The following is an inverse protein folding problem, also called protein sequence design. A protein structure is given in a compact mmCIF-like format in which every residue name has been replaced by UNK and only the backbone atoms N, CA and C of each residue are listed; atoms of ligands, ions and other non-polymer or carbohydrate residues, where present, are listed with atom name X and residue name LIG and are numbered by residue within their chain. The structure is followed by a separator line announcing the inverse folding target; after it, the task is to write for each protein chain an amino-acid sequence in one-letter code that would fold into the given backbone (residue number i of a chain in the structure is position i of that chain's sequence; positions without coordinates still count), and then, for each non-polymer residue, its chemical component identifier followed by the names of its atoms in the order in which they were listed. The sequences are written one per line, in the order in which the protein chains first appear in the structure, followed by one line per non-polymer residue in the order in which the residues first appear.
data_IF_838128157538
#
_entry.id   IF_838128157538
#
_cell.length_a   1.000
_cell.length_b   1.000
_cell.length_c   1.000
_cell.angle_alpha   90.00
_cell.angle_beta   90.00
_cell.angle_gamma   90.00
#
_symmetry.space_group_name_H-M   'P 1'
#
loop_
_entity.id
_entity.type
_entity.pdbx_description
1 polymer ?
2 polymer ?
3 non-polymer ?
4 water ?
#
# COMPACT_ATOMS: atom_id res chain seq x y z
N UNK A 4 2.70 -12.18 23.28
CA UNK A 4 2.86 -10.89 22.53
C UNK A 4 1.62 -9.99 22.68
N UNK A 5 1.87 -8.74 23.05
CA UNK A 5 0.84 -7.71 23.03
C UNK A 5 0.65 -7.20 21.58
N UNK A 6 -0.40 -7.68 20.90
CA UNK A 6 -0.71 -7.26 19.50
C UNK A 6 -1.09 -5.75 19.34
N UNK A 7 -1.67 -5.17 20.38
CA UNK A 7 -2.04 -3.76 20.38
C UNK A 7 -0.72 -2.95 20.43
N UNK A 8 0.27 -3.50 21.12
CA UNK A 8 1.60 -2.84 21.20
C UNK A 8 2.37 -2.88 19.87
N UNK A 9 2.24 -3.98 19.13
CA UNK A 9 2.83 -4.08 17.80
C UNK A 9 2.33 -2.94 16.93
N UNK A 10 1.05 -2.63 17.05
CA UNK A 10 0.48 -1.58 16.19
C UNK A 10 1.02 -0.22 16.66
N UNK A 11 1.02 0.05 17.96
CA UNK A 11 1.65 1.30 18.49
C UNK A 11 3.13 1.45 18.09
N UNK A 12 3.83 0.31 18.01
CA UNK A 12 5.23 0.31 17.57
C UNK A 12 5.41 0.67 16.12
N UNK A 13 4.48 0.21 15.29
CA UNK A 13 4.47 0.66 13.88
C UNK A 13 4.25 2.18 13.79
N UNK A 14 3.31 2.69 14.57
CA UNK A 14 3.05 4.11 14.63
C UNK A 14 4.28 4.85 15.05
N UNK A 15 5.01 4.30 16.03
CA UNK A 15 6.18 5.02 16.54
C UNK A 15 7.31 5.04 15.48
N UNK A 16 7.40 3.94 14.71
CA UNK A 16 8.45 3.88 13.67
C UNK A 16 8.04 4.90 12.57
N UNK A 17 6.72 4.93 12.26
CA UNK A 17 6.21 5.82 11.23
C UNK A 17 6.53 7.32 11.54
N UNK A 18 6.40 7.65 12.81
CA UNK A 18 6.54 9.01 13.30
C UNK A 18 8.00 9.38 13.46
N UNK A 19 8.89 8.41 13.37
CA UNK A 19 10.33 8.75 13.44
C UNK A 19 10.84 8.93 12.00
N UNK A 20 11.59 10.01 11.68
CA UNK A 20 11.93 10.16 10.25
C UNK A 20 12.75 9.02 9.64
N UNK A 21 13.65 8.43 10.42
CA UNK A 21 14.42 7.32 9.88
C UNK A 21 13.60 6.00 9.96
N UNK A 22 12.75 5.87 10.99
CA UNK A 22 11.83 4.74 11.00
C UNK A 22 10.93 4.78 9.76
N UNK A 23 10.51 5.97 9.37
CA UNK A 23 9.60 6.14 8.24
C UNK A 23 10.26 5.65 6.93
N UNK A 24 11.55 5.98 6.77
CA UNK A 24 12.30 5.63 5.58
C UNK A 24 12.47 4.09 5.51
N UNK A 25 12.58 3.46 6.69
CA UNK A 25 12.72 1.99 6.73
C UNK A 25 11.43 1.31 6.42
N UNK A 26 10.32 1.85 6.97
CA UNK A 26 9.02 1.16 6.86
C UNK A 26 8.52 1.30 5.42
N UNK A 27 8.67 2.49 4.81
CA UNK A 27 7.90 2.73 3.57
C UNK A 27 8.78 2.76 2.32
N UNK A 28 9.96 2.15 2.44
CA UNK A 28 10.77 1.84 1.31
C UNK A 28 10.03 0.90 0.36
N UNK A 29 10.44 0.89 -0.88
CA UNK A 29 9.74 0.14 -1.93
C UNK A 29 10.52 -1.03 -2.50
N UNK A 30 11.51 -1.52 -1.74
CA UNK A 30 12.20 -2.75 -2.10
C UNK A 30 11.31 -3.92 -1.67
N UNK A 31 10.70 -4.57 -2.68
CA UNK A 31 9.75 -5.64 -2.40
C UNK A 31 10.43 -7.00 -2.30
N UNK A 32 11.54 -7.23 -2.99
CA UNK A 32 12.15 -8.59 -3.05
C UNK A 32 12.84 -8.91 -1.75
N UNK A 33 13.62 -7.96 -1.26
CA UNK A 33 14.49 -8.24 -0.12
C UNK A 33 13.75 -8.18 1.21
N UNK A 34 14.30 -8.78 2.25
CA UNK A 34 13.64 -8.75 3.60
C UNK A 34 13.51 -7.30 4.04
N UNK A 35 12.40 -6.99 4.69
CA UNK A 35 12.25 -5.62 5.20
C UNK A 35 13.36 -5.30 6.24
N UNK A 36 13.85 -6.32 7.01
CA UNK A 36 14.85 -6.08 8.03
C UNK A 36 16.22 -5.88 7.41
N UNK A 37 16.35 -6.12 6.12
CA UNK A 37 17.64 -5.92 5.41
C UNK A 37 17.78 -4.47 4.92
N UNK A 38 16.76 -3.68 5.05
CA UNK A 38 16.82 -2.27 4.65
C UNK A 38 17.86 -1.56 5.47
N UNK A 39 18.52 -0.58 4.84
CA UNK A 39 19.72 0.06 5.46
C UNK A 39 19.62 1.58 5.19
N UNK A 40 19.63 2.34 6.28
CA UNK A 40 19.43 3.77 6.20
C UNK A 40 20.52 4.44 5.34
N UNK A 41 21.79 4.06 5.58
CA UNK A 41 22.86 4.65 4.74
C UNK A 41 22.60 4.44 3.26
N UNK A 42 22.27 3.21 2.84
CA UNK A 42 22.03 2.96 1.42
C UNK A 42 20.75 3.69 0.95
N UNK A 43 19.72 3.67 1.78
CA UNK A 43 18.47 4.35 1.35
C UNK A 43 18.75 5.79 1.04
N UNK A 44 19.48 6.47 1.95
CA UNK A 44 19.71 7.87 1.72
C UNK A 44 20.68 8.14 0.57
N UNK A 45 21.69 7.30 0.39
CA UNK A 45 22.59 7.39 -0.77
C UNK A 45 21.80 7.37 -2.07
N UNK A 46 20.80 6.48 -2.13
CA UNK A 46 20.00 6.36 -3.31
C UNK A 46 19.07 7.57 -3.56
N UNK A 47 18.58 8.19 -2.49
CA UNK A 47 17.89 9.49 -2.62
C UNK A 47 18.91 10.53 -3.14
N UNK A 48 20.10 10.57 -2.54
CA UNK A 48 21.09 11.54 -2.98
C UNK A 48 21.35 11.48 -4.48
N UNK A 49 21.53 10.26 -5.01
CA UNK A 49 21.84 9.98 -6.42
C UNK A 49 20.66 10.47 -7.27
N UNK A 50 19.46 10.15 -6.77
CA UNK A 50 18.21 10.41 -7.48
C UNK A 50 18.02 11.93 -7.63
N UNK A 51 18.29 12.63 -6.56
CA UNK A 51 18.17 14.07 -6.53
C UNK A 51 19.24 14.66 -7.46
N UNK A 52 20.44 14.08 -7.42
CA UNK A 52 21.53 14.55 -8.28
C UNK A 52 21.21 14.47 -9.78
N UNK A 53 20.51 13.42 -10.21
CA UNK A 53 20.14 13.27 -11.62
C UNK A 53 19.30 14.46 -12.10
N UNK A 54 18.44 14.98 -11.22
CA UNK A 54 17.57 16.10 -11.55
C UNK A 54 18.18 17.46 -11.32
N UNK A 55 19.47 17.46 -10.92
CA UNK A 55 20.16 18.71 -10.74
C UNK A 55 20.06 19.30 -9.38
N UNK A 56 19.85 18.46 -8.36
CA UNK A 56 19.80 18.93 -7.01
C UNK A 56 18.42 19.03 -6.42
N UNK A 57 18.39 19.15 -5.11
CA UNK A 57 17.08 19.13 -4.35
C UNK A 57 16.09 20.23 -4.80
N UNK A 58 16.58 21.46 -5.05
CA UNK A 58 15.70 22.53 -5.50
C UNK A 58 14.96 22.16 -6.80
N UNK A 59 15.69 21.69 -7.80
CA UNK A 59 15.02 21.37 -9.05
C UNK A 59 14.19 20.09 -8.93
N UNK A 60 14.65 19.16 -8.13
CA UNK A 60 13.93 17.90 -7.96
C UNK A 60 12.54 18.27 -7.42
N UNK A 61 12.50 19.14 -6.40
CA UNK A 61 11.22 19.61 -5.87
C UNK A 61 10.37 20.32 -6.88
N UNK A 62 11.00 21.18 -7.68
CA UNK A 62 10.24 21.93 -8.71
C UNK A 62 9.62 20.96 -9.69
N UNK A 63 10.41 19.93 -10.05
CA UNK A 63 10.03 18.96 -11.10
C UNK A 63 9.12 17.79 -10.65
N UNK A 64 9.27 17.39 -9.40
CA UNK A 64 8.50 16.18 -8.89
C UNK A 64 7.42 16.68 -7.92
N UNK A 65 7.66 17.83 -7.28
CA UNK A 65 6.68 18.44 -6.38
C UNK A 65 6.83 18.11 -4.91
N UNK A 66 7.77 17.22 -4.57
CA UNK A 66 7.94 16.86 -3.18
C UNK A 66 9.41 16.74 -2.90
N UNK A 67 9.71 16.77 -1.62
CA UNK A 67 11.06 16.60 -1.13
C UNK A 67 11.21 15.15 -0.67
N UNK A 68 12.06 14.38 -1.34
CA UNK A 68 12.12 12.91 -1.03
C UNK A 68 12.81 12.60 0.30
N UNK A 69 13.48 13.60 0.88
CA UNK A 69 14.06 13.40 2.21
C UNK A 69 13.01 13.52 3.32
N UNK A 70 11.90 14.20 3.06
CA UNK A 70 10.86 14.40 4.04
C UNK A 70 10.24 13.00 4.36
N UNK A 71 9.70 12.87 5.56
CA UNK A 71 8.90 11.64 5.88
C UNK A 71 7.76 11.51 4.92
N UNK A 72 7.43 10.24 4.57
CA UNK A 72 6.33 10.06 3.60
C UNK A 72 5.05 9.61 4.40
N UNK A 73 3.91 9.92 3.78
CA UNK A 73 2.63 9.30 4.26
C UNK A 73 2.21 8.34 3.18
N UNK A 74 2.37 7.04 3.41
CA UNK A 74 2.18 6.04 2.31
C UNK A 74 0.75 5.95 1.89
N UNK A 75 0.58 5.84 0.57
CA UNK A 75 -0.73 5.47 -0.03
C UNK A 75 -1.05 4.02 0.34
N UNK A 76 -2.21 3.53 -0.09
CA UNK A 76 -2.69 2.23 0.47
C UNK A 76 -1.85 1.02 0.10
N UNK A 77 -1.30 1.02 -1.11
CA UNK A 77 -0.56 -0.18 -1.59
C UNK A 77 0.81 -0.14 -0.92
N UNK A 78 1.34 1.09 -0.71
CA UNK A 78 2.65 1.24 -0.05
C UNK A 78 2.62 0.81 1.43
N UNK A 79 1.54 1.14 2.15
CA UNK A 79 1.46 0.78 3.59
C UNK A 79 1.13 -0.73 3.67
N UNK A 80 0.18 -1.21 2.85
CA UNK A 80 -0.27 -2.60 3.00
C UNK A 80 0.85 -3.59 2.65
N UNK A 81 1.56 -3.33 1.55
CA UNK A 81 2.64 -4.25 1.09
C UNK A 81 3.75 -4.27 2.11
N UNK A 82 4.07 -3.10 2.69
CA UNK A 82 5.15 -3.05 3.65
C UNK A 82 4.77 -3.69 5.02
N UNK A 83 3.60 -3.41 5.53
CA UNK A 83 3.23 -4.04 6.78
C UNK A 83 3.11 -5.59 6.57
N UNK A 84 2.64 -5.99 5.41
CA UNK A 84 2.58 -7.42 5.10
C UNK A 84 3.95 -8.11 5.22
N UNK A 85 5.00 -7.46 4.69
CA UNK A 85 6.31 -8.03 4.82
C UNK A 85 6.70 -8.07 6.31
N UNK A 86 6.42 -7.00 7.05
CA UNK A 86 6.81 -6.92 8.44
C UNK A 86 6.15 -8.08 9.22
N UNK A 87 4.93 -8.43 8.82
CA UNK A 87 4.25 -9.50 9.55
C UNK A 87 4.70 -10.90 9.15
N UNK A 88 4.96 -11.10 7.88
CA UNK A 88 5.08 -12.45 7.28
C UNK A 88 6.51 -12.95 7.18
N UNK A 89 7.48 -12.01 7.13
CA UNK A 89 8.85 -12.48 6.95
C UNK A 89 9.49 -13.06 8.18
N UNK A 90 10.01 -14.27 8.05
CA UNK A 90 10.83 -14.90 9.08
C UNK A 90 12.24 -15.09 8.53
N UNK A 91 12.54 -16.34 8.15
CA UNK A 91 13.89 -16.65 7.61
C UNK A 91 14.13 -16.13 6.21
N UNK A 92 13.05 -15.93 5.47
CA UNK A 92 13.15 -15.56 4.09
C UNK A 92 12.29 -14.36 3.71
N UNK A 93 12.74 -13.66 2.67
CA UNK A 93 11.96 -12.53 2.15
C UNK A 93 10.62 -13.02 1.61
N UNK A 94 9.60 -12.16 1.74
CA UNK A 94 8.32 -12.38 1.08
C UNK A 94 8.11 -11.23 0.10
N UNK A 95 7.86 -11.53 -1.17
CA UNK A 95 7.61 -10.45 -2.16
C UNK A 95 6.10 -10.29 -2.30
N UNK A 96 5.51 -9.21 -1.76
CA UNK A 96 4.06 -9.15 -1.77
C UNK A 96 3.47 -8.90 -3.14
N UNK A 97 4.27 -8.35 -4.06
CA UNK A 97 3.79 -8.15 -5.41
C UNK A 97 3.65 -9.51 -6.12
N UNK A 98 4.71 -10.33 -6.06
CA UNK A 98 4.72 -11.71 -6.62
C UNK A 98 3.63 -12.60 -5.97
N UNK A 99 3.57 -12.61 -4.64
CA UNK A 99 2.59 -13.45 -3.92
C UNK A 99 1.12 -13.12 -4.19
N UNK A 100 0.80 -11.84 -4.34
CA UNK A 100 -0.55 -11.40 -4.75
C UNK A 100 -0.95 -11.96 -6.12
N UNK A 101 0.02 -12.09 -7.01
CA UNK A 101 -0.28 -12.47 -8.38
C UNK A 101 -0.41 -13.98 -8.52
N UNK A 102 0.43 -14.70 -7.77
CA UNK A 102 0.49 -16.17 -7.80
C UNK A 102 -0.39 -16.96 -6.80
N UNK A 103 -0.81 -16.34 -5.70
CA UNK A 103 -1.51 -17.01 -4.59
C UNK A 103 -2.97 -16.52 -4.42
N UNK A 104 -3.50 -15.86 -5.43
CA UNK A 104 -4.73 -15.06 -5.37
C UNK A 104 -5.98 -15.93 -5.18
N UNK A 105 -6.84 -15.52 -4.25
CA UNK A 105 -8.24 -16.04 -4.16
C UNK A 105 -9.17 -14.84 -4.22
N UNK A 106 -10.44 -15.04 -4.50
CA UNK A 106 -11.40 -13.97 -4.46
C UNK A 106 -12.21 -13.97 -3.14
N UNK A 107 -13.14 -13.04 -3.02
CA UNK A 107 -13.86 -12.77 -1.81
C UNK A 107 -14.78 -13.91 -1.45
N UNK A 108 -15.24 -14.61 -2.47
CA UNK A 108 -16.09 -15.76 -2.28
C UNK A 108 -15.32 -16.95 -1.72
N UNK A 109 -14.15 -17.25 -2.29
CA UNK A 109 -13.25 -18.26 -1.73
C UNK A 109 -12.72 -17.92 -0.34
N UNK A 110 -12.53 -16.63 -0.09
CA UNK A 110 -12.16 -16.22 1.25
C UNK A 110 -13.31 -16.54 2.23
N UNK A 111 -14.54 -16.19 1.88
CA UNK A 111 -15.69 -16.45 2.75
C UNK A 111 -15.93 -17.94 3.00
N UNK A 112 -15.69 -18.77 1.98
CA UNK A 112 -15.90 -20.24 2.03
C UNK A 112 -14.87 -20.90 2.89
N UNK A 113 -13.73 -20.25 3.08
CA UNK A 113 -12.62 -20.91 3.70
C UNK A 113 -12.20 -20.41 5.07
N UNK A 114 -12.51 -19.16 5.42
CA UNK A 114 -12.00 -18.59 6.70
C UNK A 114 -12.42 -19.43 7.88
N UNK A 115 -13.61 -20.04 7.80
CA UNK A 115 -14.03 -20.81 8.97
C UNK A 115 -13.22 -22.11 9.14
N UNK A 116 -12.34 -22.42 8.20
CA UNK A 116 -11.57 -23.68 8.28
C UNK A 116 -10.16 -23.48 8.72
N UNK A 117 -9.81 -22.22 8.97
CA UNK A 117 -8.50 -21.87 9.46
C UNK A 117 -8.35 -22.37 10.91
N UNK A 118 -7.11 -22.74 11.28
CA UNK A 118 -6.73 -23.18 12.63
C UNK A 118 -6.81 -22.10 13.70
N UNK A 119 -7.42 -22.44 14.83
CA UNK A 119 -7.46 -21.55 16.01
C UNK A 119 -6.15 -21.26 16.57
N UNK A 120 -5.23 -22.23 16.50
CA UNK A 120 -3.94 -22.01 17.08
C UNK A 120 -3.08 -21.13 16.18
N UNK A 121 -3.53 -20.78 14.96
CA UNK A 121 -2.62 -20.12 13.96
C UNK A 121 -3.02 -18.64 13.68
N UNK A 122 -2.07 -17.86 13.16
CA UNK A 122 -2.33 -16.46 12.81
C UNK A 122 -2.33 -16.36 11.32
N UNK A 123 -3.28 -15.61 10.77
CA UNK A 123 -3.27 -15.36 9.34
C UNK A 123 -3.39 -13.82 9.00
N UNK A 124 -2.96 -13.45 7.81
CA UNK A 124 -3.14 -12.10 7.28
C UNK A 124 -3.57 -12.17 5.85
N UNK A 125 -4.56 -11.35 5.54
CA UNK A 125 -5.03 -11.23 4.14
C UNK A 125 -4.56 -9.89 3.57
N UNK A 126 -3.83 -9.96 2.47
CA UNK A 126 -3.52 -8.79 1.66
C UNK A 126 -4.68 -8.66 0.64
N UNK A 127 -5.47 -7.60 0.80
CA UNK A 127 -6.70 -7.44 0.02
C UNK A 127 -6.51 -6.35 -1.01
N UNK A 128 -6.72 -6.69 -2.28
CA UNK A 128 -6.71 -5.74 -3.36
C UNK A 128 -8.15 -5.59 -3.84
N UNK A 129 -8.78 -4.49 -3.41
CA UNK A 129 -10.20 -4.34 -3.64
C UNK A 129 -10.44 -3.65 -4.93
N UNK A 130 -10.96 -4.37 -5.93
CA UNK A 130 -11.03 -3.76 -7.26
C UNK A 130 -12.33 -2.98 -7.40
N UNK A 131 -13.23 -3.07 -6.41
CA UNK A 131 -14.38 -2.16 -6.40
C UNK A 131 -13.99 -0.81 -5.91
N UNK A 132 -13.18 -0.84 -4.87
CA UNK A 132 -12.74 0.40 -4.22
C UNK A 132 -11.48 1.01 -4.82
N UNK A 133 -10.73 0.24 -5.62
CA UNK A 133 -9.39 0.62 -6.10
C UNK A 133 -8.44 0.89 -4.95
N UNK A 134 -8.47 0.03 -3.94
CA UNK A 134 -7.86 0.31 -2.65
C UNK A 134 -7.26 -1.01 -2.16
N UNK A 135 -6.07 -0.98 -1.56
CA UNK A 135 -5.48 -2.14 -0.88
C UNK A 135 -5.49 -1.91 0.64
N UNK A 136 -5.63 -3.00 1.38
CA UNK A 136 -5.61 -3.02 2.81
C UNK A 136 -5.27 -4.43 3.32
N UNK A 137 -4.93 -4.46 4.58
CA UNK A 137 -4.64 -5.74 5.27
C UNK A 137 -5.80 -6.09 6.23
N UNK A 138 -6.06 -7.39 6.33
CA UNK A 138 -6.88 -7.93 7.44
C UNK A 138 -5.99 -8.85 8.27
N UNK A 139 -5.63 -8.43 9.48
CA UNK A 139 -4.91 -9.30 10.39
C UNK A 139 -5.94 -10.16 11.10
N UNK A 140 -5.73 -11.49 11.05
CA UNK A 140 -6.59 -12.40 11.76
C UNK A 140 -5.76 -13.22 12.73
N UNK A 141 -5.41 -12.64 13.87
CA UNK A 141 -4.55 -13.33 14.81
C UNK A 141 -5.30 -14.43 15.53
N UNK A 142 -4.53 -15.34 16.10
CA UNK A 142 -5.14 -16.40 16.93
C UNK A 142 -5.98 -15.77 18.10
N UNK A 143 -7.28 -16.19 18.22
CA UNK A 143 -8.24 -15.71 19.24
C UNK A 143 -9.15 -16.87 19.62
N UNK A 144 -9.14 -17.25 20.89
CA UNK A 144 -9.93 -18.47 21.27
C UNK A 144 -11.36 -18.18 21.71
N UNK A 145 -11.72 -16.91 21.81
CA UNK A 145 -13.09 -16.61 22.16
C UNK A 145 -13.91 -16.61 20.86
N UNK A 146 -13.35 -15.99 19.83
CA UNK A 146 -14.02 -15.77 18.59
C UNK A 146 -12.94 -15.18 17.72
N UNK A 147 -12.56 -15.92 16.69
CA UNK A 147 -11.73 -15.34 15.62
C UNK A 147 -12.30 -14.07 14.96
N UNK A 148 -11.50 -13.01 14.95
CA UNK A 148 -11.93 -11.76 14.36
C UNK A 148 -10.77 -11.15 13.51
N UNK A 149 -11.13 -10.18 12.70
CA UNK A 149 -10.12 -9.47 11.87
C UNK A 149 -9.88 -8.03 12.32
N UNK A 150 -8.69 -7.50 12.01
CA UNK A 150 -8.29 -6.12 12.23
C UNK A 150 -7.84 -5.54 10.87
N UNK A 151 -8.37 -4.39 10.52
CA UNK A 151 -8.01 -3.77 9.22
C UNK A 151 -6.87 -2.76 9.39
N UNK A 152 -5.85 -2.94 8.56
CA UNK A 152 -4.66 -1.94 8.56
C UNK A 152 -4.66 -1.30 7.19
N UNK A 153 -4.83 0.03 7.16
CA UNK A 153 -4.90 0.71 5.85
C UNK A 153 -4.43 2.16 5.92
N UNK A 154 -4.09 2.71 4.75
CA UNK A 154 -4.05 4.14 4.54
C UNK A 154 -4.74 4.42 3.19
N UNK A 155 -4.94 5.71 2.85
CA UNK A 155 -5.67 6.01 1.60
C UNK A 155 -5.24 7.33 1.03
N UNK A 156 -4.83 7.34 -0.23
CA UNK A 156 -4.64 8.63 -0.99
C UNK A 156 -5.93 9.49 -0.99
N UNK A 157 -7.09 8.82 -1.10
CA UNK A 157 -8.34 9.51 -1.04
C UNK A 157 -8.90 9.77 -2.41
N UNK A 158 -8.44 9.03 -3.43
CA UNK A 158 -8.91 9.23 -4.79
C UNK A 158 -10.07 8.32 -5.22
N UNK A 159 -10.55 7.44 -4.33
CA UNK A 159 -11.68 6.59 -4.57
C UNK A 159 -12.91 7.10 -3.85
N UNK A 160 -13.67 6.19 -3.28
CA UNK A 160 -14.90 6.53 -2.59
C UNK A 160 -14.70 7.02 -1.15
N UNK A 161 -13.47 6.99 -0.64
CA UNK A 161 -13.18 7.31 0.74
C UNK A 161 -12.22 8.50 0.87
N UNK A 162 -12.19 9.14 2.06
CA UNK A 162 -11.34 10.36 2.17
C UNK A 162 -9.87 9.95 2.33
N UNK A 163 -8.96 10.92 2.16
CA UNK A 163 -7.54 10.65 2.47
C UNK A 163 -7.44 10.13 3.93
N UNK A 164 -6.50 9.23 4.15
CA UNK A 164 -6.36 8.55 5.42
C UNK A 164 -4.90 8.22 5.68
N UNK A 165 -4.35 8.87 6.71
CA UNK A 165 -2.97 8.58 7.12
C UNK A 165 -2.82 7.34 7.93
N UNK A 166 -1.77 6.58 7.64
CA UNK A 166 -1.59 5.29 8.30
C UNK A 166 -1.62 5.36 9.82
N UNK A 167 -0.93 6.37 10.40
CA UNK A 167 -0.93 6.41 11.86
C UNK A 167 -2.26 6.88 12.39
N UNK A 168 -2.95 7.79 11.70
CA UNK A 168 -4.28 8.21 12.16
C UNK A 168 -5.20 7.00 12.23
N UNK A 169 -5.19 6.21 11.16
CA UNK A 169 -5.97 4.97 11.14
C UNK A 169 -5.61 3.97 12.27
N UNK A 170 -4.31 3.67 12.43
CA UNK A 170 -3.87 2.65 13.36
C UNK A 170 -4.08 3.00 14.80
N UNK A 171 -4.14 4.27 15.15
CA UNK A 171 -4.18 4.56 16.57
C UNK A 171 -5.38 3.97 17.33
N UNK A 172 -6.51 4.00 16.65
CA UNK A 172 -7.75 3.46 17.24
C UNK A 172 -8.45 2.48 16.29
N UNK A 173 -8.73 2.92 15.08
CA UNK A 173 -9.56 2.13 14.17
C UNK A 173 -8.90 0.84 13.74
N UNK A 174 -7.56 0.82 13.57
CA UNK A 174 -6.92 -0.44 13.25
C UNK A 174 -6.93 -1.49 14.36
N UNK A 175 -7.37 -1.10 15.56
CA UNK A 175 -7.45 -2.00 16.71
C UNK A 175 -8.86 -2.49 16.92
N UNK A 176 -9.76 -2.05 16.04
CA UNK A 176 -11.17 -2.43 16.19
C UNK A 176 -11.36 -3.76 15.52
N UNK A 177 -11.96 -4.71 16.26
CA UNK A 177 -12.10 -6.01 15.70
C UNK A 177 -13.30 -6.01 14.72
N UNK A 178 -13.26 -6.92 13.76
CA UNK A 178 -14.30 -6.97 12.75
C UNK A 178 -14.70 -8.42 12.66
N UNK A 179 -15.97 -8.70 12.93
CA UNK A 179 -16.37 -10.10 12.89
C UNK A 179 -16.13 -10.72 11.49
N UNK A 180 -15.92 -12.04 11.43
CA UNK A 180 -15.90 -12.72 10.14
C UNK A 180 -17.20 -12.53 9.33
N UNK A 181 -18.34 -12.51 10.04
CA UNK A 181 -19.60 -12.25 9.46
C UNK A 181 -19.55 -10.97 8.62
N UNK A 182 -19.06 -9.89 9.26
CA UNK A 182 -18.97 -8.62 8.57
C UNK A 182 -17.92 -8.63 7.45
N UNK A 183 -16.80 -9.32 7.64
CA UNK A 183 -15.76 -9.37 6.55
C UNK A 183 -16.30 -10.15 5.35
N UNK A 184 -17.07 -11.21 5.60
CA UNK A 184 -17.65 -11.92 4.49
C UNK A 184 -18.65 -11.03 3.71
N UNK A 185 -19.44 -10.26 4.41
CA UNK A 185 -20.36 -9.38 3.80
C UNK A 185 -19.65 -8.30 2.96
N UNK A 186 -18.53 -7.79 3.49
CA UNK A 186 -17.77 -6.79 2.74
C UNK A 186 -17.13 -7.33 1.44
N UNK A 187 -16.57 -8.55 1.53
CA UNK A 187 -15.62 -9.05 0.52
C UNK A 187 -16.25 -9.98 -0.50
N UNK A 188 -17.36 -10.62 -0.10
CA UNK A 188 -17.97 -11.67 -1.01
C UNK A 188 -19.04 -11.08 -1.95
N UNK A 189 -19.64 -11.94 -2.75
CA UNK A 189 -20.70 -11.52 -3.61
C UNK A 189 -21.88 -10.97 -2.82
N UNK A 190 -21.92 -11.24 -1.52
CA UNK A 190 -23.03 -10.72 -0.69
C UNK A 190 -23.08 -9.20 -0.78
N UNK A 191 -21.92 -8.58 -0.97
CA UNK A 191 -21.86 -7.13 -1.01
C UNK A 191 -22.76 -6.57 -2.10
N UNK A 192 -22.86 -7.29 -3.21
CA UNK A 192 -23.63 -6.82 -4.38
C UNK A 192 -25.14 -6.75 -4.17
N UNK A 193 -25.65 -7.53 -3.22
CA UNK A 193 -27.11 -7.49 -2.96
C UNK A 193 -27.52 -6.42 -1.98
N UNK A 194 -26.54 -5.70 -1.45
CA UNK A 194 -26.87 -4.74 -0.43
C UNK A 194 -27.48 -3.55 -1.10
N UNK A 195 -28.35 -2.89 -0.37
CA UNK A 195 -28.83 -1.58 -0.84
C UNK A 195 -27.72 -0.52 -0.79
N UNK A 196 -28.01 0.64 -1.38
CA UNK A 196 -27.05 1.73 -1.36
C UNK A 196 -26.70 2.13 0.05
N UNK A 197 -27.70 2.38 0.88
CA UNK A 197 -27.45 2.68 2.29
C UNK A 197 -26.72 1.58 3.03
N UNK A 198 -27.06 0.32 2.76
CA UNK A 198 -26.36 -0.78 3.41
C UNK A 198 -24.89 -0.83 3.01
N UNK A 199 -24.60 -0.50 1.76
CA UNK A 199 -23.19 -0.44 1.30
C UNK A 199 -22.44 0.68 2.03
N UNK A 200 -23.05 1.87 2.14
CA UNK A 200 -22.41 2.98 2.87
C UNK A 200 -22.20 2.68 4.33
N UNK A 201 -23.17 2.00 4.92
CA UNK A 201 -23.06 1.64 6.29
C UNK A 201 -21.89 0.68 6.47
N UNK A 202 -21.75 -0.31 5.57
CA UNK A 202 -20.79 -1.37 5.80
C UNK A 202 -19.40 -0.82 5.48
N UNK A 203 -19.31 -0.13 4.36
CA UNK A 203 -17.98 0.44 4.01
C UNK A 203 -17.54 1.44 5.10
N UNK A 204 -18.44 2.29 5.55
CA UNK A 204 -18.05 3.23 6.63
C UNK A 204 -17.68 2.54 7.96
N UNK A 205 -18.47 1.55 8.36
CA UNK A 205 -18.16 0.78 9.52
C UNK A 205 -16.77 0.20 9.55
N UNK A 206 -16.39 -0.43 8.44
CA UNK A 206 -15.14 -1.22 8.28
C UNK A 206 -13.95 -0.30 7.93
N UNK A 207 -14.19 0.75 7.12
CA UNK A 207 -13.09 1.45 6.45
C UNK A 207 -12.97 2.96 6.70
N UNK A 208 -13.97 3.58 7.29
CA UNK A 208 -13.87 5.02 7.50
C UNK A 208 -13.42 5.35 8.91
N UNK A 209 -12.52 6.32 9.02
CA UNK A 209 -11.99 6.55 10.35
C UNK A 209 -13.06 6.92 11.42
N UNK A 210 -14.05 7.65 10.94
CA UNK A 210 -15.12 8.20 11.76
C UNK A 210 -16.44 7.51 11.48
N UNK A 211 -16.36 6.28 10.98
CA UNK A 211 -17.55 5.42 10.70
C UNK A 211 -18.74 6.25 10.18
N UNK A 212 -18.46 7.15 9.25
CA UNK A 212 -19.48 8.09 8.79
C UNK A 212 -19.96 7.78 7.37
N UNK A 213 -21.25 7.42 7.21
CA UNK A 213 -21.83 7.18 5.88
C UNK A 213 -21.65 8.27 4.84
N UNK A 214 -21.68 9.54 5.25
CA UNK A 214 -21.49 10.61 4.23
C UNK A 214 -20.07 10.73 3.74
N UNK A 215 -19.17 10.02 4.37
CA UNK A 215 -17.77 9.93 3.88
C UNK A 215 -17.53 8.92 2.77
N UNK A 216 -18.56 8.15 2.39
CA UNK A 216 -18.48 7.19 1.29
C UNK A 216 -19.15 7.69 0.01
N UNK A 217 -18.39 7.87 -1.07
CA UNK A 217 -18.93 8.22 -2.39
C UNK A 217 -19.23 6.99 -3.17
N UNK A 218 -20.46 6.56 -3.00
CA UNK A 218 -20.92 5.33 -3.57
C UNK A 218 -20.68 5.26 -5.09
N UNK A 219 -20.74 6.40 -5.77
CA UNK A 219 -20.57 6.42 -7.19
C UNK A 219 -19.15 6.15 -7.62
N UNK A 220 -18.21 6.35 -6.69
CA UNK A 220 -16.80 5.97 -6.93
C UNK A 220 -16.49 4.49 -6.66
N UNK A 221 -17.44 3.76 -6.07
CA UNK A 221 -17.28 2.30 -5.99
C UNK A 221 -17.70 1.66 -7.31
N UNK A 222 -16.80 0.89 -7.91
CA UNK A 222 -17.01 0.20 -9.16
C UNK A 222 -17.96 -1.02 -8.97
N UNK A 223 -19.07 -0.99 -9.69
CA UNK A 223 -20.11 -1.96 -9.46
C UNK A 223 -19.67 -3.26 -10.17
N UNK A 224 -20.11 -4.42 -9.67
CA UNK A 224 -19.80 -5.73 -10.31
C UNK A 224 -18.37 -6.24 -10.28
N UNK A 225 -17.50 -5.55 -9.53
CA UNK A 225 -16.10 -5.95 -9.47
C UNK A 225 -15.93 -6.82 -8.23
N UNK A 226 -14.74 -7.38 -8.04
CA UNK A 226 -14.47 -8.23 -6.91
C UNK A 226 -13.24 -7.80 -6.18
N UNK A 227 -12.69 -8.73 -5.43
CA UNK A 227 -11.52 -8.44 -4.65
C UNK A 227 -10.55 -9.54 -4.99
N UNK A 228 -9.26 -9.21 -4.85
CA UNK A 228 -8.15 -10.13 -5.01
C UNK A 228 -7.45 -10.28 -3.70
N UNK A 229 -7.35 -11.48 -3.17
CA UNK A 229 -6.80 -11.66 -1.84
C UNK A 229 -5.67 -12.65 -1.84
N UNK A 230 -4.60 -12.28 -1.15
CA UNK A 230 -3.59 -13.24 -0.80
C UNK A 230 -3.65 -13.46 0.71
N UNK A 231 -4.07 -14.68 1.09
CA UNK A 231 -4.21 -15.08 2.46
C UNK A 231 -3.08 -16.01 2.86
N UNK A 232 -2.42 -15.71 3.96
CA UNK A 232 -1.32 -16.56 4.42
C UNK A 232 -1.22 -16.60 5.95
N UNK A 233 -0.63 -17.69 6.46
CA UNK A 233 -0.35 -17.82 7.81
C UNK A 233 0.86 -16.99 8.11
N UNK A 234 0.95 -16.56 9.36
CA UNK A 234 2.18 -15.88 9.81
C UNK A 234 2.45 -16.22 11.25
N UNK A 235 3.68 -15.90 11.70
CA UNK A 235 4.13 -16.18 13.04
C UNK A 235 4.21 -14.87 13.77
N UNK A 236 3.40 -14.70 14.82
CA UNK A 236 3.43 -13.43 15.59
C UNK A 236 4.81 -13.13 16.13
N UNK A 237 5.63 -14.16 16.36
CA UNK A 237 6.97 -13.84 16.85
C UNK A 237 7.79 -13.11 15.78
N UNK A 238 7.55 -13.39 14.52
CA UNK A 238 8.32 -12.77 13.45
C UNK A 238 7.87 -11.32 13.32
N UNK A 239 6.57 -11.07 13.44
CA UNK A 239 6.03 -9.71 13.35
C UNK A 239 6.71 -8.93 14.50
N UNK A 240 6.72 -9.53 15.71
CA UNK A 240 7.34 -8.87 16.83
C UNK A 240 8.84 -8.59 16.60
N UNK A 241 9.60 -9.59 16.18
CA UNK A 241 11.04 -9.42 16.06
C UNK A 241 11.46 -8.56 14.90
N UNK A 242 10.65 -8.52 13.85
CA UNK A 242 11.00 -7.64 12.71
C UNK A 242 10.90 -6.20 13.17
N UNK A 243 9.86 -5.91 13.92
CA UNK A 243 9.70 -4.57 14.51
C UNK A 243 10.87 -4.24 15.45
N UNK A 244 11.27 -5.20 16.26
CA UNK A 244 12.40 -4.97 17.15
C UNK A 244 13.66 -4.71 16.31
N UNK A 245 13.87 -5.47 15.24
CA UNK A 245 15.04 -5.27 14.38
C UNK A 245 15.04 -3.86 13.78
N UNK A 246 13.88 -3.41 13.31
CA UNK A 246 13.85 -2.02 12.77
C UNK A 246 14.08 -0.98 13.86
N UNK A 247 13.49 -1.18 15.06
CA UNK A 247 13.72 -0.25 16.18
C UNK A 247 15.19 -0.20 16.54
N UNK A 248 15.85 -1.36 16.55
CA UNK A 248 17.30 -1.40 16.78
C UNK A 248 18.06 -0.52 15.83
N UNK A 249 17.74 -0.59 14.52
CA UNK A 249 18.42 0.22 13.46
C UNK A 249 18.49 1.68 13.92
N UNK A 250 17.47 2.13 14.64
CA UNK A 250 17.39 3.50 15.06
C UNK A 250 18.15 3.74 16.34
N UNK A 251 17.96 2.86 17.34
CA UNK A 251 18.57 2.95 18.68
C UNK A 251 20.07 2.63 18.64
N UNK A 252 20.49 1.94 17.60
CA UNK A 252 21.92 1.70 17.36
C UNK A 252 22.51 2.58 16.25
N UNK A 253 21.78 3.60 15.79
CA UNK A 253 22.28 4.47 14.68
C UNK A 253 23.58 5.21 15.07
N UNK B 1 8.51 1.97 -27.18
CA UNK B 1 9.44 2.99 -26.53
C UNK B 1 9.73 2.58 -25.09
N UNK B 2 11.01 2.56 -24.69
CA UNK B 2 11.35 2.27 -23.32
C UNK B 2 11.40 3.55 -22.53
N UNK B 3 10.62 3.62 -21.47
CA UNK B 3 10.74 4.75 -20.52
C UNK B 3 11.09 4.24 -19.14
N UNK B 4 11.48 5.16 -18.26
CA UNK B 4 11.84 4.80 -16.86
C UNK B 4 10.74 5.33 -15.98
N UNK B 5 10.35 4.58 -14.95
CA UNK B 5 9.54 5.19 -13.92
C UNK B 5 10.37 5.13 -12.66
N UNK B 6 10.48 6.27 -11.95
CA UNK B 6 11.34 6.42 -10.76
C UNK B 6 10.53 6.83 -9.54
N UNK B 7 10.71 6.16 -8.41
CA UNK B 7 9.94 6.46 -7.23
C UNK B 7 10.75 7.46 -6.33
N UNK B 8 10.12 7.88 -5.26
CA UNK B 8 10.67 8.83 -4.27
C UNK B 8 11.97 8.22 -3.76
N UNK B 9 12.08 6.89 -3.69
CA UNK B 9 13.25 6.28 -3.06
C UNK B 9 14.39 6.23 -4.11
N UNK B 10 14.14 6.63 -5.35
CA UNK B 10 15.11 6.46 -6.45
C UNK B 10 15.01 5.07 -7.17
N UNK B 11 14.12 4.19 -6.70
CA UNK B 11 13.94 2.95 -7.42
C UNK B 11 13.52 3.21 -8.86
N UNK B 12 14.11 2.49 -9.79
CA UNK B 12 13.80 2.63 -11.22
C UNK B 12 13.24 1.34 -11.76
N UNK B 13 12.19 1.44 -12.56
CA UNK B 13 11.80 0.30 -13.37
C UNK B 13 11.66 0.76 -14.80
N UNK B 14 11.78 -0.14 -15.74
CA UNK B 14 11.73 0.28 -17.10
C UNK B 14 10.42 -0.32 -17.62
N UNK B 15 9.70 0.52 -18.35
CA UNK B 15 8.38 0.18 -18.89
C UNK B 15 8.42 0.38 -20.41
N UNK B 16 7.74 -0.53 -21.11
CA UNK B 16 7.67 -0.48 -22.55
C UNK B 16 6.28 0.08 -22.93
N UNK B 17 6.22 1.22 -23.64
CA UNK B 17 4.95 1.88 -23.98
C UNK B 17 4.89 2.15 -25.45
N UNK B 18 3.67 2.36 -25.92
CA UNK B 18 3.43 2.80 -27.28
C UNK B 18 2.93 4.23 -27.22
N UNK B 19 3.15 5.03 -28.30
CA UNK B 19 2.55 6.38 -28.21
C UNK B 19 1.03 6.38 -28.11
N UNK B 20 0.34 5.33 -28.56
CA UNK B 20 -1.16 5.37 -28.41
C UNK B 20 -1.61 5.00 -27.00
N UNK B 21 -0.68 4.61 -26.14
CA UNK B 21 -1.11 4.18 -24.83
C UNK B 21 -1.65 5.32 -23.95
N UNK B 22 -2.75 5.06 -23.25
CA UNK B 22 -3.25 6.04 -22.28
C UNK B 22 -2.36 6.01 -21.06
N UNK B 23 -2.31 7.10 -20.30
CA UNK B 23 -1.54 7.09 -19.05
C UNK B 23 -2.06 6.01 -18.10
N UNK B 24 -3.36 5.74 -18.16
CA UNK B 24 -3.92 4.61 -17.44
C UNK B 24 -3.23 3.27 -17.76
N UNK B 25 -2.91 3.03 -19.04
CA UNK B 25 -2.22 1.83 -19.49
C UNK B 25 -0.85 1.80 -18.82
N UNK B 26 -0.15 2.93 -18.89
CA UNK B 26 1.21 2.97 -18.26
C UNK B 26 1.14 2.56 -16.79
N UNK B 27 0.09 3.00 -16.09
CA UNK B 27 -0.11 2.66 -14.68
C UNK B 27 -0.37 1.19 -14.54
N UNK B 28 -1.11 0.57 -15.48
CA UNK B 28 -1.22 -0.88 -15.45
C UNK B 28 0.17 -1.60 -15.50
N UNK B 29 1.03 -1.11 -16.39
CA UNK B 29 2.38 -1.67 -16.51
C UNK B 29 3.12 -1.48 -15.16
N UNK B 30 2.98 -0.31 -14.55
CA UNK B 30 3.63 -0.08 -13.23
C UNK B 30 3.09 -1.05 -12.19
N UNK B 31 1.77 -1.26 -12.21
CA UNK B 31 1.13 -2.14 -11.22
C UNK B 31 1.69 -3.58 -11.32
N UNK B 32 1.99 -4.05 -12.55
CA UNK B 32 2.57 -5.40 -12.76
C UNK B 32 3.85 -5.51 -11.95
N UNK B 33 4.58 -4.40 -11.80
CA UNK B 33 5.88 -4.48 -11.14
C UNK B 33 5.84 -4.11 -9.67
N UNK B 34 5.00 -3.14 -9.33
CA UNK B 34 5.01 -2.50 -8.02
C UNK B 34 3.81 -2.92 -7.14
N UNK B 35 2.75 -3.50 -7.75
CA UNK B 35 1.55 -3.85 -6.95
C UNK B 35 0.54 -2.72 -6.77
N UNK B 36 0.98 -1.48 -6.90
CA UNK B 36 0.17 -0.31 -6.60
C UNK B 36 -1.04 -0.12 -7.49
N UNK B 37 -2.27 -0.03 -6.90
CA UNK B 37 -3.41 0.14 -7.83
C UNK B 37 -3.25 1.40 -8.65
N UNK B 38 -3.62 1.36 -9.96
CA UNK B 38 -3.53 2.57 -10.79
C UNK B 38 -4.28 3.73 -10.14
N UNK B 39 -5.44 3.48 -9.49
CA UNK B 39 -6.22 4.56 -8.90
C UNK B 39 -5.43 5.47 -7.95
N UNK B 40 -4.36 4.92 -7.36
CA UNK B 40 -3.63 5.63 -6.34
C UNK B 40 -2.23 5.99 -6.86
N UNK B 41 -1.89 5.59 -8.09
CA UNK B 41 -0.57 6.03 -8.67
C UNK B 41 -0.59 7.45 -9.11
N UNK B 42 0.40 8.26 -8.70
CA UNK B 42 0.57 9.53 -9.37
C UNK B 42 1.87 9.61 -10.14
N UNK B 43 1.73 9.90 -11.40
CA UNK B 43 2.85 9.89 -12.29
C UNK B 43 3.06 11.32 -12.72
N UNK B 44 4.31 11.76 -12.63
CA UNK B 44 4.67 13.19 -12.92
C UNK B 44 5.69 13.22 -14.06
N UNK B 45 5.43 14.00 -15.12
CA UNK B 45 6.30 13.97 -16.31
C UNK B 45 6.63 15.43 -16.51
N UNK B 46 7.92 15.66 -16.53
CA UNK B 46 8.38 16.68 -15.62
C UNK B 46 7.71 18.04 -15.66
N UNK B 47 7.06 18.22 -14.53
CA UNK B 47 6.28 19.34 -14.01
C UNK B 47 4.84 19.00 -13.69
N UNK B 48 4.20 18.19 -14.52
CA UNK B 48 2.75 18.08 -14.36
C UNK B 48 2.37 16.64 -14.02
N UNK B 49 1.34 16.52 -13.19
CA UNK B 49 0.67 15.28 -12.89
C UNK B 49 -0.01 14.81 -14.20
N UNK B 50 0.17 13.53 -14.52
CA UNK B 50 -0.41 12.99 -15.79
C UNK B 50 -1.80 12.49 -15.58
N UNK B 51 -2.68 12.91 -16.48
CA UNK B 51 -4.08 12.47 -16.41
C UNK B 51 -4.24 11.14 -17.13
N UNK B 52 -4.98 10.24 -16.45
CA UNK B 52 -5.15 8.86 -16.89
C UNK B 52 -5.72 8.70 -18.29
N UNK B 53 -6.49 9.68 -18.72
CA UNK B 53 -7.22 9.59 -19.97
C UNK B 53 -6.45 10.18 -21.15
N UNK B 54 -5.33 10.83 -20.90
CA UNK B 54 -4.51 11.32 -22.03
C UNK B 54 -3.47 10.25 -22.41
N UNK B 55 -2.91 10.33 -23.61
CA UNK B 55 -1.91 9.34 -24.07
C UNK B 55 -0.46 9.76 -23.90
N UNK B 56 0.43 8.78 -24.08
CA UNK B 56 1.86 9.04 -24.19
C UNK B 56 2.09 10.04 -25.31
N UNK B 57 1.46 9.85 -26.47
CA UNK B 57 1.64 10.79 -27.61
C UNK B 57 1.15 12.18 -27.26
N UNK B 58 -0.01 12.25 -26.57
CA UNK B 58 -0.58 13.50 -26.03
C UNK B 58 0.44 14.23 -25.17
N UNK B 59 1.16 13.50 -24.35
CA UNK B 59 2.17 14.15 -23.46
C UNK B 59 3.55 14.31 -24.17
N UNK B 60 3.60 13.93 -25.45
CA UNK B 60 4.85 13.81 -26.24
C UNK B 60 6.03 13.11 -25.50
N UNK B 61 5.73 12.04 -24.72
CA UNK B 61 6.75 11.31 -23.89
C UNK B 61 7.71 10.72 -24.88
N UNK B 62 9.01 10.78 -24.57
CA UNK B 62 10.05 10.41 -25.52
C UNK B 62 10.87 9.23 -25.03
N UNK B 63 11.65 8.60 -25.91
CA UNK B 63 12.57 7.56 -25.47
C UNK B 63 13.44 8.14 -24.38
N UNK B 64 13.55 7.40 -23.28
CA UNK B 64 14.46 7.73 -22.20
C UNK B 64 13.78 8.61 -21.16
N UNK B 65 12.50 8.99 -21.38
CA UNK B 65 11.84 9.83 -20.44
C UNK B 65 11.78 9.16 -19.10
N UNK B 66 11.93 9.95 -18.06
CA UNK B 66 11.73 9.48 -16.68
C UNK B 66 10.41 10.05 -16.23
N UNK B 67 9.56 9.14 -15.79
CA UNK B 67 8.33 9.55 -15.13
C UNK B 67 8.56 9.27 -13.67
N UNK B 68 8.05 10.13 -12.81
CA UNK B 68 8.18 9.96 -11.38
C UNK B 68 6.90 9.44 -10.75
N UNK B 69 7.03 8.35 -10.01
CA UNK B 69 5.83 7.71 -9.34
C UNK B 69 5.87 8.16 -7.88
N UNK B 70 4.88 8.93 -7.46
CA UNK B 70 4.84 9.49 -6.08
C UNK B 70 3.84 8.72 -5.23
N UNK B 71 4.30 7.90 -4.31
CA UNK B 71 3.38 6.98 -3.58
C UNK B 71 3.00 7.52 -2.21
N UNK B 72 2.64 8.82 -2.16
CA UNK B 72 2.45 9.50 -0.93
C UNK B 72 1.10 10.22 -1.01
N UNK B 73 0.46 10.39 0.12
CA UNK B 73 -0.73 11.28 0.23
C UNK B 73 -0.30 12.67 -0.21
N UNK B 74 -1.23 13.36 -0.81
CA UNK B 74 -1.00 14.77 -1.19
C UNK B 74 -0.78 15.65 0.03
#
# INVERSE_FOLDING_TARGET
KNSINTIKLIDDIIALHNDPKGNKLLWNDNWQDKIINRDLANIFEKIDESVSELGGLEMYQEMVGVNPYDPTEPVSGLSAQNIFKLMTEGEHAVDPVEMAQTGKIDGNEFAESVDQLSSAKNYVALVNDRRLGHMFLIDIPSNDQETVGYIYQSDLGQGALPPLKIADWLNSRGKDAVSLNKLKKLLSREFNLLSDDEKRALISETLDIHKDVSNVELDRIKRDRGVDIYLTEYDVNNFYENIETLKSKLSNYDKKLSKPK
MLIKVKTLTGKEIEIDIEPTDKVERIKERVEEKEGIPPQQQRLIYSGKQMNDEKTAADYKILGGSVLHLVLALRGGGGLRQKHHHHHH
#
